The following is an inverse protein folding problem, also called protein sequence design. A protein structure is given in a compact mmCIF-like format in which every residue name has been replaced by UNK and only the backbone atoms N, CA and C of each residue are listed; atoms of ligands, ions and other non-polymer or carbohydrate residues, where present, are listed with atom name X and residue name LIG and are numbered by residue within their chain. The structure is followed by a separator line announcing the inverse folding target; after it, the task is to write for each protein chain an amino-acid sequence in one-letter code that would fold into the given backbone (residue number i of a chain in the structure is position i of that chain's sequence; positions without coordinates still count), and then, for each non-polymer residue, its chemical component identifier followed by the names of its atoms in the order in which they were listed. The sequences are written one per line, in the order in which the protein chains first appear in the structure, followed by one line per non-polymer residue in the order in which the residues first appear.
data_IF_545721981282
#
_entry.id   IF_545721981282
#
_cell.length_a   1.000
_cell.length_b   1.000
_cell.length_c   1.000
_cell.angle_alpha   90.00
_cell.angle_beta   90.00
_cell.angle_gamma   90.00
#
_symmetry.space_group_name_H-M   'P 1'
#
loop_
_entity.id
_entity.type
_entity.pdbx_description
1 polymer ?
#
# COMPACT_ATOMS: atom_id res chain seq x y z
N UNK A 1 -10.55 -9.22 -0.15
CA UNK A 1 -9.46 -9.55 0.63
C UNK A 1 -8.59 -8.74 0.44
N UNK A 2 -8.03 -8.72 1.70
CA UNK A 2 -6.42 -8.42 1.23
C UNK A 2 -5.14 -9.43 1.09
N UNK A 3 -4.78 -9.71 -0.23
CA UNK A 3 -3.40 -10.49 0.31
C UNK A 3 -2.40 -10.49 1.14
N UNK A 4 -2.10 -10.99 2.15
CA UNK A 4 -1.20 -11.38 3.08
C UNK A 4 0.47 -10.34 2.74
N UNK A 5 0.56 -10.91 1.59
CA UNK A 5 1.72 -10.01 0.67
C UNK A 5 2.05 -8.90 0.49
N UNK A 6 0.40 -8.53 0.26
CA UNK A 6 0.34 -6.99 -0.14
C UNK A 6 0.61 -6.04 0.89
N UNK A 7 -0.13 -6.11 2.08
CA UNK A 7 -0.03 -5.34 3.47
C UNK A 7 1.77 -5.86 3.72
N UNK A 8 2.60 -6.78 3.16
CA UNK A 8 3.88 -7.15 4.15
C UNK A 8 5.07 -6.14 2.83
N UNK A 9 4.31 -5.86 1.67
CA UNK A 9 5.12 -5.20 0.49
C UNK A 9 4.88 -3.63 1.25
N UNK A 10 3.33 -3.34 1.67
CA UNK A 10 3.45 -1.58 1.94
C UNK A 10 3.71 -1.32 3.27
N UNK A 11 4.18 -2.36 3.97
CA UNK A 11 4.92 -2.06 5.57
C UNK A 11 6.44 -2.07 5.32
N UNK A 12 6.99 -2.94 4.48
CA UNK A 12 8.89 -2.81 3.71
C UNK A 12 8.98 -1.50 3.38
N UNK A 13 7.63 -0.95 2.61
CA UNK A 13 8.28 0.42 1.80
C UNK A 13 8.30 1.43 3.10
N UNK A 14 7.34 1.13 4.30
CA UNK A 14 7.22 2.06 5.17
C UNK A 14 8.10 1.98 5.95
N UNK A 15 9.15 1.04 6.23
CA UNK A 15 10.08 0.77 7.05
C UNK A 15 11.49 1.39 6.03
N UNK A 16 11.34 1.69 5.31
CA UNK A 16 12.46 1.73 4.28
C UNK A 16 12.18 3.00 4.03
N UNK A 17 11.57 4.06 4.94
CA UNK A 17 11.66 5.63 5.70
C UNK A 17 11.44 6.13 4.84
N UNK A 18 10.07 5.98 4.04
CA UNK A 18 9.48 6.62 3.34
C UNK A 18 8.20 6.60 3.44
N UNK A 19 7.63 7.53 2.67
CA UNK A 19 6.20 8.46 3.16
C UNK A 19 5.52 7.39 1.87
N UNK A 20 4.47 6.32 1.87
CA UNK A 20 3.56 6.48 0.57
C UNK A 20 2.15 6.80 0.23
N UNK A 21 2.72 7.42 -1.23
CA UNK A 21 1.77 8.21 -1.40
C UNK A 21 0.47 7.27 -2.32
N UNK A 22 -0.68 7.26 -1.72
CA UNK A 22 -1.49 6.28 -2.55
C UNK A 22 -1.73 6.53 -3.92
N UNK A 23 -1.60 7.49 -5.02
CA UNK A 23 -1.31 7.55 -6.17
C UNK A 23 -0.62 7.08 -6.73
N UNK A 24 0.93 7.39 -6.17
CA UNK A 24 2.23 6.58 -6.88
C UNK A 24 2.12 4.94 -6.47
N UNK A 25 1.57 4.30 -5.65
CA UNK A 25 1.84 3.18 -5.44
C UNK A 25 0.54 2.37 -5.98
N UNK A 26 -0.46 2.79 -6.22
CA UNK A 26 -1.41 2.80 -7.67
C UNK A 26 -1.25 2.67 -8.75
N UNK A 27 -0.62 3.37 -9.50
CA UNK A 27 -0.18 3.74 -10.91
C UNK A 27 1.43 2.35 -10.74
N UNK A 28 1.80 2.09 -9.62
CA UNK A 28 3.15 1.14 -9.87
C UNK A 28 2.77 -0.17 -9.93
N UNK A 29 1.56 -0.68 -9.31
CA UNK A 29 0.92 -1.67 -9.22
C UNK A 29 -0.47 -2.18 -9.63
N UNK A 30 -0.73 -0.95 -10.55
CA UNK A 30 -2.04 -1.27 -11.37
C UNK A 30 -3.01 -1.96 -10.35
N UNK A 31 -3.62 -0.96 -9.22
CA UNK A 31 -4.41 -1.11 -8.75
C UNK A 31 -5.01 0.72 -8.32
N UNK A 32 -6.70 0.11 -8.06
CA UNK A 32 -7.13 1.77 -7.96
C UNK A 32 -6.43 2.10 -6.73
N UNK A 33 -6.63 3.40 -6.40
CA UNK A 33 -6.27 4.20 -5.02
C UNK A 33 -6.67 4.03 -4.04
N UNK A 34 -7.99 3.59 -4.13
CA UNK A 34 -9.18 3.56 -2.81
C UNK A 34 -8.59 2.22 -2.58
N UNK A 35 -7.77 0.96 -3.41
CA UNK A 35 -7.56 -0.15 -2.97
C UNK A 35 -6.41 0.08 -1.85
N UNK A 36 -5.39 0.87 -2.36
CA UNK A 36 -4.27 1.32 -1.57
C UNK A 36 -4.85 1.98 0.02
N UNK A 37 -5.77 3.01 -0.55
CA UNK A 37 -6.42 3.94 0.69
C UNK A 37 -6.74 3.02 1.69
N UNK A 38 -7.26 1.61 1.26
CA UNK A 38 -8.42 0.80 2.07
C UNK A 38 -7.09 -0.34 3.01
N UNK A 39 -5.75 -0.77 2.00
CA UNK A 39 -4.90 -1.35 2.44
C UNK A 39 -3.77 -0.53 3.09
N UNK A 40 -3.58 0.80 3.21
CA UNK A 40 -3.42 1.52 4.56
C UNK A 40 -3.90 1.65 5.48
N UNK A 41 -5.23 1.77 5.40
CA UNK A 41 -6.44 2.09 6.58
C UNK A 41 -6.28 0.83 7.39
N UNK A 42 -5.96 -0.55 6.96
CA UNK A 42 -6.18 -1.62 7.33
C UNK A 42 -4.68 -2.05 8.41
N UNK A 43 -3.70 -1.29 7.80
CA UNK A 43 -2.54 -1.37 9.04
C UNK A 43 -2.36 -0.46 9.79
N UNK A 44 -3.54 0.51 10.46
CA UNK A 44 -3.26 1.04 11.66
C UNK A 44 -4.56 0.16 12.57
#
# INVERSE_FOLDING_TARGET
MLTRQRKQLILQRLQSGGEIVAKALSEEWGLSEDTIRRDLRALA
#
